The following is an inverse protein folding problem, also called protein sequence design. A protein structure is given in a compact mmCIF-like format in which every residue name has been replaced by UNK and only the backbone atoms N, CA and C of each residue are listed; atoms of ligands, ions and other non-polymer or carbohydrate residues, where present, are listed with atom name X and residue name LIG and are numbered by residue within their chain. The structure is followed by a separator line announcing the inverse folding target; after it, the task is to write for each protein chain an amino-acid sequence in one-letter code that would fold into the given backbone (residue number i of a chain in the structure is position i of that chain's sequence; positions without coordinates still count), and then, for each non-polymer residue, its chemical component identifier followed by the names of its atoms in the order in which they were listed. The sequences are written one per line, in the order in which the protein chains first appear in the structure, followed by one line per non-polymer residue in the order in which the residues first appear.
data_IF_179950968204
#
_entry.id   IF_179950968204
#
_cell.length_a   1.000
_cell.length_b   1.000
_cell.length_c   1.000
_cell.angle_alpha   90.00
_cell.angle_beta   90.00
_cell.angle_gamma   90.00
#
_symmetry.space_group_name_H-M   'P 1'
#
loop_
_entity.id
_entity.type
_entity.pdbx_description
1 polymer ?
#
# COMPACT_ATOMS: atom_id res chain seq x y z
N UNK A 1 4.86 -4.93 2.83
CA UNK A 1 5.37 -4.15 1.17
C UNK A 1 6.81 -3.27 1.85
N UNK A 2 7.63 -4.51 1.20
CA UNK A 2 8.89 -3.75 1.18
C UNK A 2 8.74 -2.83 0.19
N UNK A 3 9.17 -1.24 0.96
CA UNK A 3 9.67 -0.67 0.43
C UNK A 3 10.51 -0.99 -0.24
N UNK A 4 10.00 -1.42 -1.63
CA UNK A 4 11.42 -1.44 -2.77
C UNK A 4 12.46 -0.14 -2.68
N UNK A 5 13.24 -0.08 -1.79
CA UNK A 5 14.20 1.28 -1.71
C UNK A 5 14.70 1.25 -2.94
N UNK A 6 14.88 2.85 -3.55
CA UNK A 6 15.00 3.02 -4.37
C UNK A 6 16.97 2.39 -4.82
N UNK A 7 17.02 1.65 -5.49
CA UNK A 7 18.45 1.26 -5.93
C UNK A 7 18.12 2.91 -6.32
N UNK A 8 20.24 2.99 -6.42
CA UNK A 8 19.91 4.48 -6.75
C UNK A 8 20.54 4.71 -8.20
N UNK A 9 19.98 3.77 -9.19
CA UNK A 9 20.38 3.87 -10.74
C UNK A 9 18.64 3.22 -11.27
N UNK A 10 17.92 3.42 -9.85
CA UNK A 10 15.92 3.37 -10.98
C UNK A 10 16.31 4.26 -11.31
N UNK A 11 15.38 4.14 -12.92
CA UNK A 11 15.06 5.44 -13.72
C UNK A 11 14.02 5.69 -13.66
N UNK A 12 13.21 7.01 -13.46
CA UNK A 12 11.22 7.38 -12.95
C UNK A 12 10.98 6.18 -13.73
N UNK A 13 11.08 5.89 -15.23
CA UNK A 13 10.39 4.59 -16.00
C UNK A 13 10.04 3.64 -15.09
N UNK A 14 11.27 3.10 -14.82
CA UNK A 14 11.09 1.80 -13.83
C UNK A 14 10.46 2.23 -12.39
N UNK A 15 10.52 2.87 -12.09
CA UNK A 15 9.85 3.52 -10.74
C UNK A 15 8.17 3.49 -11.15
N UNK A 16 7.85 3.99 -12.19
CA UNK A 16 6.88 3.87 -12.36
C UNK A 16 5.61 2.71 -12.73
N UNK A 17 6.39 2.27 -13.39
CA UNK A 17 6.05 0.77 -14.19
C UNK A 17 5.68 -0.20 -13.07
N UNK A 18 7.00 -0.39 -12.36
CA UNK A 18 6.93 -1.90 -10.97
C UNK A 18 5.88 -1.00 -9.89
N UNK A 19 5.47 0.73 -9.54
CA UNK A 19 4.93 0.65 -8.77
C UNK A 19 3.21 0.84 -9.11
N UNK A 20 3.01 0.86 -10.74
CA UNK A 20 1.66 0.72 -11.46
C UNK A 20 1.20 -0.34 -11.04
N UNK A 21 2.42 -1.21 -11.35
CA UNK A 21 2.56 -3.04 -10.93
C UNK A 21 1.69 -3.47 -9.82
N UNK A 22 2.63 -2.63 -8.98
CA UNK A 22 1.97 -3.20 -7.19
C UNK A 22 0.65 -2.35 -7.40
N UNK A 23 0.36 -1.75 -7.53
CA UNK A 23 -0.86 -0.66 -7.29
C UNK A 23 -2.40 -1.21 -8.19
N UNK A 24 -1.79 -2.03 -9.33
CA UNK A 24 -2.75 -3.15 -9.79
C UNK A 24 -2.76 -4.29 -9.34
N UNK A 25 -2.06 -4.77 -8.48
CA UNK A 25 -2.27 -5.97 -7.51
C UNK A 25 -2.89 -5.43 -6.43
N UNK A 26 -2.62 -4.10 -5.64
CA UNK A 26 -3.06 -3.94 -4.71
C UNK A 26 -4.59 -3.79 -4.99
N UNK A 27 -5.01 -3.04 -6.19
CA UNK A 27 -6.44 -2.74 -5.90
C UNK A 27 -6.99 -2.89 -7.49
N UNK A 28 -6.81 -2.65 -8.13
CA UNK A 28 -7.00 -2.86 -9.86
C UNK A 28 -6.37 -1.99 -10.50
N UNK A 29 -6.54 -2.15 -12.40
CA UNK A 29 -5.59 -1.52 -13.06
C UNK A 29 -5.94 0.27 -13.41
N UNK A 30 -6.93 0.45 -13.40
CA UNK A 30 -7.65 1.72 -12.77
C UNK A 30 -6.65 2.64 -11.69
N UNK A 31 -6.87 1.59 -10.89
CA UNK A 31 -5.90 2.36 -9.62
C UNK A 31 -4.75 2.69 -9.93
N UNK A 32 -3.48 1.30 -10.69
CA UNK A 32 -2.48 2.01 -11.21
C UNK A 32 -2.44 2.78 -12.05
N UNK A 33 -3.29 2.99 -13.16
CA UNK A 33 -3.53 4.38 -13.88
C UNK A 33 -3.85 5.72 -13.62
N UNK A 34 -4.51 5.55 -12.53
CA UNK A 34 -4.65 6.82 -11.77
C UNK A 34 -2.91 7.55 -10.94
N UNK A 35 -2.84 6.83 -10.41
CA UNK A 35 -0.80 6.65 -10.07
C UNK A 35 -0.21 7.40 -11.12
N UNK A 36 0.04 6.43 -11.81
CA UNK A 36 1.25 6.86 -13.46
C UNK A 36 0.30 8.31 -14.00
N UNK A 37 -0.85 8.42 -14.11
CA UNK A 37 -1.30 9.77 -14.78
C UNK A 37 -1.16 10.85 -14.30
N UNK A 38 -0.63 10.56 -12.57
CA UNK A 38 -0.63 11.76 -12.30
C UNK A 38 0.94 11.84 -11.69
N UNK A 39 1.86 10.79 -11.76
CA UNK A 39 3.40 11.19 -12.22
C UNK A 39 3.81 12.10 -12.99
N UNK A 40 3.32 11.29 -14.21
CA UNK A 40 3.32 11.78 -15.47
C UNK A 40 2.98 13.33 -15.57
N UNK A 41 1.79 13.49 -15.30
CA UNK A 41 1.68 15.01 -15.03
C UNK A 41 3.02 16.41 -14.21
N UNK A 42 3.02 15.59 -12.91
CA UNK A 42 4.09 16.11 -12.42
C UNK A 42 5.61 15.99 -13.48
N UNK A 43 5.54 15.12 -13.71
CA UNK A 43 6.93 15.09 -14.64
C UNK A 43 6.94 16.38 -15.87
N UNK A 44 5.72 16.02 -16.39
CA UNK A 44 4.98 17.78 -17.65
C UNK A 44 6.01 18.28 -17.63
N UNK A 45 5.20 19.56 -15.87
CA UNK A 45 5.40 20.10 -15.40
C UNK A 45 6.99 20.66 -14.82
N UNK A 46 7.37 19.63 -14.73
CA UNK A 46 8.85 19.72 -13.92
C UNK A 46 9.63 20.41 -15.12
N UNK A 47 9.66 19.13 -16.27
CA UNK A 47 10.41 19.50 -17.06
C UNK A 47 9.86 20.85 -18.36
N UNK A 48 8.82 21.55 -18.19
CA UNK A 48 8.64 22.36 -18.71
C UNK A 48 9.06 24.14 -17.98
N UNK A 49 8.74 24.06 -16.66
CA UNK A 49 8.34 24.67 -15.38
C UNK A 49 9.58 25.11 -14.74
N UNK A 50 10.18 23.91 -14.57
CA UNK A 50 11.05 23.40 -13.41
C UNK A 50 12.30 24.22 -13.34
N UNK A 51 12.97 24.75 -14.58
CA UNK A 51 14.01 25.77 -14.59
C UNK A 51 14.83 24.77 -14.36
N UNK A 52 15.72 23.44 -14.60
CA UNK A 52 16.86 22.57 -14.13
C UNK A 52 16.73 22.31 -12.77
N UNK A 53 15.75 22.10 -12.35
CA UNK A 53 15.69 21.92 -11.23
C UNK A 53 15.13 20.25 -11.09
N UNK A 54 15.50 19.70 -10.78
CA UNK A 54 14.47 18.23 -10.61
C UNK A 54 14.30 17.46 -9.45
N UNK A 55 13.95 16.52 -9.23
CA UNK A 55 13.36 15.40 -8.29
C UNK A 55 12.34 15.60 -7.25
N UNK A 56 11.56 16.69 -8.16
CA UNK A 56 10.07 16.75 -7.71
C UNK A 56 8.96 15.52 -8.17
N UNK A 57 9.09 15.52 -9.07
CA UNK A 57 8.28 14.40 -9.77
C UNK A 57 9.04 12.70 -8.96
N UNK A 58 10.16 12.29 -8.70
CA UNK A 58 10.49 11.64 -8.13
C UNK A 58 9.98 11.09 -6.65
N UNK A 59 9.73 12.69 -5.68
CA UNK A 59 9.27 13.00 -5.04
C UNK A 59 8.07 12.43 -4.86
N UNK A 60 7.33 12.72 -5.62
CA UNK A 60 5.67 12.67 -6.02
C UNK A 60 5.55 10.89 -6.62
N UNK A 61 6.31 10.41 -7.24
CA UNK A 61 6.35 9.07 -7.32
C UNK A 61 6.36 8.27 -5.85
N UNK A 62 7.05 8.79 -5.18
CA UNK A 62 7.48 7.93 -4.25
C UNK A 62 6.34 7.96 -3.22
N UNK A 63 5.82 9.34 -2.29
CA UNK A 63 5.23 9.29 -1.76
C UNK A 63 3.65 9.12 -1.96
N UNK A 64 3.01 9.49 -3.33
CA UNK A 64 2.07 9.39 -3.68
C UNK A 64 1.80 7.69 -3.26
N UNK A 65 2.34 6.59 -4.12
CA UNK A 65 2.99 5.40 -3.97
C UNK A 65 2.65 4.88 -2.01
N UNK A 66 3.16 5.76 -1.75
CA UNK A 66 3.04 4.84 -0.18
C UNK A 66 1.77 5.69 0.45
N UNK A 67 1.00 6.46 0.15
CA UNK A 67 -0.14 6.74 0.20
C UNK A 67 -1.30 6.23 -0.47
N UNK A 68 -0.96 5.97 -1.33
CA UNK A 68 -1.92 4.87 -2.62
C UNK A 68 -1.86 3.19 -2.13
N UNK A 69 -1.06 2.80 -1.40
CA UNK A 69 -0.56 1.52 -0.82
C UNK A 69 -0.67 1.01 0.89
N UNK A 70 -1.63 1.77 1.36
CA UNK A 70 -1.55 1.79 2.78
C UNK A 70 -2.05 -0.10 2.88
N UNK A 71 -1.40 -0.46 4.32
CA UNK A 71 -1.12 -1.50 4.88
C UNK A 71 -2.45 -1.94 5.71
N UNK A 72 -3.50 -2.41 4.73
CA UNK A 72 -5.10 -2.46 4.96
C UNK A 72 -5.36 -4.15 5.24
N UNK A 73 -6.34 -4.63 5.80
CA UNK A 73 -6.47 -6.04 5.99
C UNK A 73 -6.56 -7.10 4.87
N UNK A 74 -7.30 -6.20 3.90
CA UNK A 74 -7.43 -6.98 2.31
C UNK A 74 -5.36 -7.13 2.15
N UNK A 75 -4.73 -6.28 2.00
CA UNK A 75 -3.12 -5.95 1.70
C UNK A 75 -2.50 -6.74 2.71
N UNK A 76 -2.76 -7.04 3.81
CA UNK A 76 -2.16 -7.87 4.99
C UNK A 76 -1.93 -9.42 4.37
N UNK A 77 -3.71 -9.44 4.16
CA UNK A 77 -4.38 -10.90 3.44
C UNK A 77 -3.45 -11.30 2.45
N UNK A 78 -3.11 -10.45 1.09
CA UNK A 78 -2.92 -10.71 0.01
C UNK A 78 -1.25 -10.64 0.33
N UNK A 79 -0.47 -9.93 0.93
CA UNK A 79 1.36 -10.32 0.94
C UNK A 79 1.45 -11.53 2.03
N UNK A 80 0.39 -12.43 2.74
CA UNK A 80 0.52 -13.27 3.25
C UNK A 80 -0.02 -15.05 2.65
N UNK A 81 -0.55 -14.26 1.30
CA UNK A 81 -1.13 -15.16 0.35
C UNK A 81 -0.79 -15.67 -0.83
N UNK A 82 -0.17 -14.73 -1.70
CA UNK A 82 0.02 -14.79 -2.90
C UNK A 82 1.40 -15.33 -3.29
N UNK A 83 1.82 -16.03 -2.55
CA UNK A 83 2.81 -16.91 -2.76
C UNK A 83 4.44 -16.74 -2.45
N UNK A 84 4.73 -15.54 -2.15
CA UNK A 84 6.06 -14.69 -2.38
C UNK A 84 6.32 -14.65 -0.84
N UNK A 85 5.72 -14.64 0.24
CA UNK A 85 5.61 -15.02 1.16
C UNK A 85 6.19 -16.34 1.95
N UNK A 86 5.40 -17.26 1.45
CA UNK A 86 5.55 -18.71 1.23
C UNK A 86 7.04 -18.94 0.66
N UNK A 87 7.82 -18.34 -0.48
CA UNK A 87 8.85 -18.47 -1.11
C UNK A 87 9.99 -18.36 -0.12
N UNK A 88 9.78 -17.14 0.38
CA UNK A 88 10.82 -15.97 1.19
C UNK A 88 11.23 -17.08 2.16
N UNK A 89 9.90 -17.48 3.14
CA UNK A 89 10.32 -18.60 4.21
C UNK A 89 11.13 -19.97 3.62
N UNK A 90 10.53 -20.62 2.80
CA UNK A 90 11.60 -21.39 2.17
C UNK A 90 12.84 -21.86 1.89
N UNK A 91 12.65 -20.36 1.56
CA UNK A 91 14.92 -20.25 1.08
C UNK A 91 15.15 -19.49 2.51
N UNK A 92 14.89 -19.31 4.00
CA UNK A 92 15.27 -19.08 4.56
C UNK A 92 14.88 -19.92 5.90
N UNK A 93 14.49 -21.04 5.66
CA UNK A 93 13.74 -22.30 6.73
C UNK A 93 14.00 -23.55 5.81
N UNK A 94 14.73 -24.40 6.63
CA UNK A 94 14.30 -25.58 6.46
C UNK A 94 13.55 -26.47 7.37
N UNK A 95 12.71 -27.44 6.76
CA UNK A 95 12.16 -28.59 8.32
C UNK A 95 10.67 -27.84 7.80
N UNK A 96 9.68 -28.59 9.00
CA UNK A 96 8.56 -27.94 8.94
C UNK A 96 8.22 -26.59 10.26
N UNK A 97 7.75 -25.98 9.38
CA UNK A 97 7.13 -24.55 9.64
C UNK A 97 6.31 -24.71 10.48
N UNK A 98 5.89 -24.19 11.75
CA UNK A 98 4.67 -23.46 12.53
C UNK A 98 4.67 -22.00 12.26
N UNK A 99 3.91 -21.40 11.82
CA UNK A 99 3.19 -20.31 11.48
C UNK A 99 2.41 -19.87 12.67
N UNK A 100 3.07 -18.71 13.52
CA UNK A 100 1.89 -17.93 14.57
C UNK A 100 1.76 -16.59 13.58
N UNK A 101 0.77 -15.93 13.77
CA UNK A 101 -0.11 -14.69 13.15
C UNK A 101 -0.08 -13.66 14.40
N UNK A 102 0.48 -12.80 14.78
CA UNK A 102 0.28 -11.92 15.47
C UNK A 102 -0.32 -10.50 14.77
N UNK A 103 -1.44 -10.38 14.87
CA UNK A 103 -2.69 -9.58 14.31
C UNK A 103 -3.60 -9.06 15.35
N UNK A 104 -4.02 -7.59 15.17
CA UNK A 104 -5.33 -7.15 15.77
C UNK A 104 -6.26 -6.62 14.67
N UNK A 105 -6.98 -7.28 14.71
CA UNK A 105 -7.91 -7.45 13.62
C UNK A 105 -9.14 -6.02 14.02
N UNK A 106 -9.56 -4.59 13.65
CA UNK A 106 -10.18 -3.84 14.17
C UNK A 106 -11.81 -3.96 14.55
N UNK A 107 -12.27 -5.18 13.93
CA UNK A 107 -13.45 -6.10 14.53
C UNK A 107 -13.81 -6.56 15.50
N UNK A 108 -12.85 -7.11 16.03
CA UNK A 108 -12.45 -7.94 17.31
C UNK A 108 -11.24 -7.57 18.41
N UNK A 109 -10.44 -6.64 17.98
CA UNK A 109 -9.35 -6.65 18.69
C UNK A 109 -9.39 -5.84 19.73
N UNK A 110 -9.42 -5.75 21.46
CA UNK A 110 -9.26 -5.12 22.17
C UNK A 110 -8.76 -3.64 22.26
N UNK A 111 -8.94 -2.97 22.62
CA UNK A 111 -8.02 -1.77 22.68
C UNK A 111 -7.56 -1.81 24.54
N UNK A 112 -6.26 -1.35 24.30
CA UNK A 112 -5.62 -1.25 25.81
C UNK A 112 -5.96 -0.23 26.15
N UNK A 113 -6.57 -0.02 27.36
CA UNK A 113 -6.96 1.29 28.06
C UNK A 113 -6.00 2.45 28.31
N UNK A 114 -4.82 2.20 28.61
CA UNK A 114 -3.75 2.96 28.93
C UNK A 114 -3.46 3.89 27.44
N UNK A 115 -2.58 3.21 26.61
CA UNK A 115 -2.48 3.41 25.09
C UNK A 115 -3.17 3.46 23.94
N UNK A 116 -4.35 3.21 24.20
CA UNK A 116 -5.07 3.38 23.16
C UNK A 116 -4.94 2.24 21.98
N UNK A 117 -3.85 1.65 21.86
CA UNK A 117 -4.14 0.49 21.06
C UNK A 117 -4.23 -0.50 20.85
N UNK A 118 -4.47 -1.13 19.69
CA UNK A 118 -5.11 -2.66 19.52
C UNK A 118 -4.91 -3.80 20.20
N UNK A 119 -4.69 -4.17 21.04
CA UNK A 119 -4.25 -5.46 21.33
C UNK A 119 -4.01 -6.73 19.89
N UNK A 120 -2.95 -6.81 20.25
CA UNK A 120 -2.43 -8.23 19.11
C UNK A 120 -2.70 -9.62 19.82
N UNK A 121 -3.22 -10.33 18.88
CA UNK A 121 -3.66 -11.46 19.36
C UNK A 121 -3.18 -12.78 18.63
N UNK A 122 -2.66 -14.00 18.80
CA UNK A 122 -2.07 -14.80 18.13
C UNK A 122 -3.09 -15.61 17.45
N UNK A 123 -2.69 -16.14 16.65
CA UNK A 123 -3.30 -16.97 15.82
C UNK A 123 -2.75 -17.65 14.78
N UNK A 124 -3.16 -19.42 14.60
CA UNK A 124 -2.56 -20.36 14.50
C UNK A 124 -2.26 -20.47 12.78
N UNK A 125 -1.69 -21.65 12.23
CA UNK A 125 -1.28 -22.03 10.49
C UNK A 125 -2.52 -21.50 9.64
N UNK A 126 -4.24 -21.92 10.50
CA UNK A 126 -5.10 -22.02 9.69
C UNK A 126 -5.62 -20.74 9.10
N UNK A 127 -4.94 -19.05 9.71
CA UNK A 127 -5.02 -18.13 8.84
C UNK A 127 -4.48 -17.58 7.72
N UNK A 128 -3.35 -18.44 6.87
CA UNK A 128 -3.20 -18.54 6.11
C UNK A 128 -4.15 -19.40 4.73
N UNK A 129 -5.27 -19.96 5.30
CA UNK A 129 -6.53 -20.63 5.15
C UNK A 129 -8.01 -19.22 4.66
N UNK A 130 -7.97 -18.30 5.83
CA UNK A 130 -8.36 -17.13 6.05
C UNK A 130 -7.92 -15.87 5.00
N UNK A 131 -6.84 -15.67 4.16
CA UNK A 131 -6.44 -15.37 3.95
C UNK A 131 -6.47 -15.25 2.83
N UNK A 132 -6.52 -15.60 1.91
CA UNK A 132 -7.06 -16.14 0.70
C UNK A 132 -8.75 -15.78 0.03
N UNK A 133 -9.45 -16.20 0.45
CA UNK A 133 -10.63 -15.10 0.80
C UNK A 133 -10.70 -13.94 1.13
N UNK A 134 -10.24 -13.36 2.03
CA UNK A 134 -9.98 -11.74 2.34
C UNK A 134 -9.48 -11.67 1.17
N UNK A 135 -8.31 -11.49 0.81
CA UNK A 135 -7.37 -11.73 -0.45
C UNK A 135 -8.35 -10.62 -1.42
N UNK A 136 -9.37 -11.50 -2.25
CA UNK A 136 -10.02 -11.74 -3.21
C UNK A 136 -11.17 -10.09 -2.75
N UNK A 137 -11.06 -10.64 -1.66
CA UNK A 137 -12.43 -9.19 -1.38
C UNK A 137 -11.75 -7.60 -1.34
N UNK A 138 -10.49 -7.42 -2.11
CA UNK A 138 -9.47 -6.20 -1.97
C UNK A 138 -10.51 -4.88 -2.64
N UNK A 139 -11.12 -5.71 -3.83
CA UNK A 139 -12.72 -4.55 -4.57
C UNK A 139 -13.38 -4.08 -4.00
N UNK A 140 -13.84 -4.40 -2.45
CA UNK A 140 -14.83 -3.85 -1.71
C UNK A 140 -14.06 -2.56 -0.83
N UNK A 141 -12.68 -2.50 -0.90
CA UNK A 141 -12.13 -1.08 -0.33
C UNK A 141 -12.51 0.47 -1.06
N UNK A 142 -13.00 0.71 0.05
CA UNK A 142 -13.62 1.94 -0.12
C UNK A 142 -15.00 2.36 -0.96
N UNK A 143 -15.24 1.07 -0.75
CA UNK A 143 -16.64 0.70 -1.07
C UNK A 143 -17.88 0.55 0.17
N UNK A 144 -19.00 0.95 -0.22
CA UNK A 144 -20.29 0.43 0.52
C UNK A 144 -20.02 -0.83 1.83
N UNK A 145 -19.55 -1.36 0.62
CA UNK A 145 -19.41 -3.04 2.02
C UNK A 145 -18.03 -3.08 2.67
N UNK A 146 -17.22 -2.07 2.38
CA UNK A 146 -16.06 -2.37 2.87
C UNK A 146 -16.56 -2.38 4.35
N UNK A 147 -16.02 -2.95 5.17
CA UNK A 147 -15.98 -3.15 6.89
C UNK A 147 -15.27 -2.72 7.01
N UNK A 148 -13.88 -3.09 6.74
CA UNK A 148 -12.52 -2.63 7.67
C UNK A 148 -12.30 -1.30 7.25
N UNK A 149 -12.75 -0.84 6.02
CA UNK A 149 -12.64 1.04 5.85
C UNK A 149 -13.76 1.96 6.77
N UNK A 150 -14.18 1.35 7.59
CA UNK A 150 -14.68 2.80 8.47
C UNK A 150 -14.26 3.29 9.82
N UNK A 151 -13.06 2.10 9.99
CA UNK A 151 -12.06 2.73 11.15
C UNK A 151 -11.67 4.36 11.08
N UNK A 152 -11.57 5.65 11.91
CA UNK A 152 -10.72 6.60 11.79
C UNK A 152 -9.15 6.53 10.96
N UNK A 153 -8.81 5.46 11.26
CA UNK A 153 -7.18 5.49 11.01
C UNK A 153 -7.13 5.25 9.08
N UNK A 154 -8.48 4.09 8.95
CA UNK A 154 -8.66 3.97 7.17
C UNK A 154 -9.41 5.59 6.33
N UNK A 155 -9.96 5.77 7.53
CA UNK A 155 -10.90 7.31 6.63
C UNK A 155 -9.23 8.29 6.74
N UNK A 156 -8.40 8.35 7.71
CA UNK A 156 -7.41 9.48 7.57
C UNK A 156 -6.51 9.25 6.53
N UNK A 157 -6.15 7.78 6.42
CA UNK A 157 -5.13 7.37 5.15
C UNK A 157 -5.75 7.50 3.88
N UNK A 158 -7.29 7.27 3.51
CA UNK A 158 -7.93 7.44 1.96
C UNK A 158 -7.78 9.33 2.17
N UNK A 159 -8.06 9.53 3.23
CA UNK A 159 -8.26 11.22 2.48
C UNK A 159 -7.00 12.41 2.69
N UNK A 160 -5.77 11.59 3.16
CA UNK A 160 -4.51 11.89 3.07
C UNK A 160 -4.29 11.85 1.46
N UNK A 161 -4.87 10.85 0.57
CA UNK A 161 -4.50 10.85 -0.94
C UNK A 161 -4.98 11.85 -1.86
N UNK A 162 -5.99 12.21 -1.75
CA UNK A 162 -6.51 13.57 -2.13
C UNK A 162 -5.89 14.70 -1.68
N UNK A 163 -5.66 15.29 -0.50
CA UNK A 163 -5.45 16.09 0.73
C UNK A 163 -3.46 16.26 -0.55
N UNK A 164 -2.93 14.91 -0.69
CA UNK A 164 -1.55 15.14 -0.85
C UNK A 164 -1.21 15.73 -2.12
N UNK A 165 -2.39 14.77 -3.15
CA UNK A 165 -3.19 15.49 -4.79
C UNK A 165 -3.28 16.85 -4.61
N UNK A 166 -3.67 17.39 -4.13
CA UNK A 166 -4.40 18.67 -3.77
C UNK A 166 -3.31 20.26 -3.53
N UNK A 167 -2.03 19.80 -2.84
CA UNK A 167 -1.01 20.24 -2.57
C UNK A 167 -0.27 20.18 -3.58
N UNK A 168 0.23 18.89 -4.00
CA UNK A 168 1.03 18.59 -5.55
C UNK A 168 0.35 19.49 -6.55
N UNK A 169 -1.04 19.44 -7.01
CA UNK A 169 -1.24 20.36 -8.01
C UNK A 169 -1.29 21.68 -7.52
N UNK A 170 -1.31 22.19 -6.53
CA UNK A 170 -0.93 23.71 -6.32
C UNK A 170 0.79 24.01 -6.88
N UNK A 171 1.30 23.35 -6.05
CA UNK A 171 2.82 23.19 -6.44
C UNK A 171 2.79 23.51 -8.07
N UNK A 172 2.40 22.73 -8.70
CA UNK A 172 2.53 22.73 -9.96
C UNK A 172 1.58 23.44 -11.07
N UNK A 173 0.83 24.49 -10.44
CA UNK A 173 0.44 25.77 -10.54
C UNK A 173 0.81 26.75 -10.72
N UNK A 174 1.72 26.62 -9.89
CA UNK A 174 2.86 28.25 -9.79
C UNK A 174 3.72 27.88 -10.51
#
# INVERSE_FOLDING_TARGET
IEAAEANGDETLDEIIARRRTALTAYQDAAYGDQYEAFVRQAETVEQTKGKGMTGLTVAVAHNLFKLMAYKDEYEVARLYSDGRFQAALAKQFEGDLKLTFHLAPPLIAARDPDSGQLIKREFGPWMMSAFKPLARLKGLRGGAFDIFGRTEERRAERAAIPAYRAVVEELLAG
#
